data_IF_891445267443
#
_entry.id   IF_891445267443
#
_cell.length_a   1.000
_cell.length_b   1.000
_cell.length_c   1.000
_cell.angle_alpha   90.00
_cell.angle_beta   90.00
_cell.angle_gamma   90.00
#
_symmetry.space_group_name_H-M   'P 1'
#
loop_
_entity.id
_entity.type
_entity.pdbx_description
1 polymer ?
#
# COMPACT_ATOMS: atom_id res chain seq x y z
N UNK A 1 15.55 -27.15 -3.97
CA UNK A 1 15.33 -27.18 -2.71
C UNK A 1 14.37 -26.05 -1.60
N UNK A 2 15.68 -24.91 -2.20
CA UNK A 2 15.06 -22.98 -2.11
C UNK A 2 13.78 -22.98 -2.76
N UNK A 3 13.88 -23.32 -4.04
CA UNK A 3 12.08 -23.19 -4.83
C UNK A 3 10.86 -23.75 -3.71
N UNK A 4 11.13 -24.68 -3.24
CA UNK A 4 9.54 -25.48 -2.32
C UNK A 4 9.84 -24.61 -1.02
N UNK A 5 10.68 -23.70 -0.35
CA UNK A 5 10.66 -23.22 0.51
C UNK A 5 9.85 -21.29 0.36
N UNK A 6 10.24 -21.07 -0.83
CA UNK A 6 9.55 -20.20 -1.52
C UNK A 6 8.03 -20.01 -2.20
N UNK A 7 7.32 -21.50 -1.33
CA UNK A 7 6.18 -21.50 -1.69
C UNK A 7 5.76 -20.50 -0.38
N UNK A 8 5.66 -19.05 -0.86
CA UNK A 8 4.63 -17.90 0.32
C UNK A 8 3.43 -18.48 0.53
N UNK A 9 3.26 -18.67 1.90
CA UNK A 9 2.51 -19.19 2.97
C UNK A 9 1.40 -18.02 2.05
N UNK A 10 0.29 -18.18 1.62
CA UNK A 10 -0.66 -17.41 0.98
C UNK A 10 -1.01 -16.46 1.91
N UNK A 11 -0.73 -15.16 1.79
CA UNK A 11 -0.37 -14.17 2.74
C UNK A 11 -2.21 -13.97 3.11
N UNK A 12 -2.77 -13.96 3.98
CA UNK A 12 -4.09 -14.14 4.50
C UNK A 12 -4.79 -13.12 3.76
N UNK A 13 -5.20 -13.04 2.93
CA UNK A 13 -5.88 -12.13 2.10
C UNK A 13 -6.48 -11.09 2.62
N UNK A 14 -5.72 -9.71 2.04
CA UNK A 14 -6.24 -8.31 2.50
C UNK A 14 -7.84 -8.18 2.03
N UNK A 15 -8.62 -7.80 3.22
CA UNK A 15 -9.83 -7.20 3.36
C UNK A 15 -9.89 -5.84 1.99
N UNK A 16 -11.38 -5.64 1.63
CA UNK A 16 -11.64 -4.63 0.61
C UNK A 16 -11.14 -3.51 1.43
N UNK A 17 -11.35 -2.80 2.63
CA UNK A 17 -10.68 -2.01 3.06
C UNK A 17 -9.05 -1.78 3.29
N UNK A 18 -8.59 -2.84 3.68
CA UNK A 18 -7.10 -2.85 3.84
C UNK A 18 -6.74 -2.93 2.12
N UNK A 19 -6.85 -3.18 1.01
CA UNK A 19 -6.67 -3.37 -0.10
C UNK A 19 -6.87 -1.53 -0.76
N UNK A 20 -8.07 -0.65 -0.48
CA UNK A 20 -8.41 0.53 -0.67
C UNK A 20 -7.43 1.32 -0.03
N UNK A 21 -6.90 0.80 1.44
CA UNK A 21 -6.39 1.63 1.78
C UNK A 21 -4.51 1.62 1.73
N UNK A 22 -4.17 0.48 0.60
CA UNK A 22 -2.95 0.26 0.17
C UNK A 22 -2.97 0.84 -0.90
N UNK A 23 -3.69 0.78 -1.74
CA UNK A 23 -3.55 1.66 -3.19
C UNK A 23 -3.73 3.32 -3.04
N UNK A 24 -4.32 4.17 -1.69
CA UNK A 24 -4.25 5.34 -1.51
C UNK A 24 -2.96 5.64 -1.29
N UNK A 25 -1.98 4.57 -0.47
CA UNK A 25 -0.83 4.71 0.21
C UNK A 25 0.07 4.50 -1.16
N UNK A 26 0.00 3.54 -2.09
CA UNK A 26 0.97 3.06 -3.21
C UNK A 26 0.98 4.71 -4.22
N UNK A 27 -0.17 5.14 -4.33
CA UNK A 27 -0.07 6.34 -5.61
C UNK A 27 -0.09 7.74 -5.09
N UNK A 28 -0.25 7.75 -3.75
CA UNK A 28 0.20 9.32 -2.98
C UNK A 28 1.04 9.18 -1.86
N UNK A 29 1.75 7.76 -1.64
CA UNK A 29 2.74 8.05 -1.06
C UNK A 29 4.16 9.35 -1.37
N UNK A 30 5.10 10.19 -0.34
CA UNK A 30 4.63 9.84 0.94
C UNK A 30 3.22 10.16 1.48
N UNK A 31 2.48 9.67 2.06
CA UNK A 31 1.05 10.06 2.79
C UNK A 31 1.04 9.67 4.31
N UNK A 32 0.35 10.61 4.99
CA UNK A 32 -0.03 10.26 6.19
C UNK A 32 -1.42 10.16 7.01
N UNK A 33 -1.54 9.43 7.96
CA UNK A 33 -2.53 8.56 8.42
C UNK A 33 -3.91 9.47 8.53
N UNK A 34 -3.91 10.43 8.79
CA UNK A 34 -4.96 11.62 8.51
C UNK A 34 -5.48 11.67 7.03
N UNK A 35 -4.25 12.26 6.07
CA UNK A 35 -4.54 12.08 5.04
C UNK A 35 -5.12 11.30 4.00
N UNK A 36 -4.55 9.83 4.35
CA UNK A 36 -5.37 8.53 4.27
C UNK A 36 -7.07 8.93 4.15
N UNK A 37 -6.95 8.70 5.71
CA UNK A 37 -8.66 8.58 6.47
C UNK A 37 -9.26 9.71 5.48
N UNK A 38 -8.94 11.14 5.51
CA UNK A 38 -9.38 12.09 4.54
C UNK A 38 -9.69 11.75 3.13
N UNK A 39 -8.94 10.61 2.00
CA UNK A 39 -8.99 10.37 0.72
C UNK A 39 -9.94 9.42 1.17
N UNK A 40 -9.82 8.25 2.37
CA UNK A 40 -11.09 7.01 2.00
C UNK A 40 -12.42 7.35 2.53
N UNK A 41 -12.24 8.53 3.23
CA UNK A 41 -14.00 9.10 3.97
C UNK A 41 -14.08 7.95 4.94
N UNK A 42 -12.97 7.30 5.46
CA UNK A 42 -13.32 6.38 6.65
C UNK A 42 -12.02 5.66 7.44
N UNK A 43 -12.32 5.05 8.47
CA UNK A 43 -11.01 4.69 9.50
C UNK A 43 -10.19 3.93 8.92
N UNK A 44 -8.89 4.30 8.63
CA UNK A 44 -8.01 3.66 8.04
C UNK A 44 -7.18 3.31 9.14
N UNK A 45 -7.40 3.15 10.55
CA UNK A 45 -6.09 2.91 11.85
C UNK A 45 -5.47 1.34 11.56
N UNK A 46 -6.92 0.79 11.59
CA UNK A 46 -6.67 -1.11 11.15
C UNK A 46 -5.78 -1.90 10.04
N UNK A 47 -6.36 -0.96 9.16
CA UNK A 47 -6.28 -1.55 7.52
C UNK A 47 -4.57 -1.05 7.48
N UNK A 48 -3.88 0.15 8.30
CA UNK A 48 -2.64 0.52 8.04
C UNK A 48 -1.74 -0.07 9.19
N UNK A 49 -2.54 -1.00 10.33
CA UNK A 49 -1.61 -1.68 11.26
C UNK A 49 -1.49 -2.38 10.89
N UNK A 50 -2.80 -3.39 9.78
CA UNK A 50 -2.25 -4.74 9.11
C UNK A 50 -1.42 -4.68 8.04
N UNK A 51 -1.79 -3.60 7.24
CA UNK A 51 -0.91 -3.26 6.15
C UNK A 51 1.29 -2.99 6.54
N UNK A 52 1.27 -2.53 7.88
CA UNK A 52 2.43 -2.87 8.86
C UNK A 52 3.06 -4.02 9.21
N UNK A 53 1.65 -5.08 9.68
CA UNK A 53 2.52 -6.11 9.54
C UNK A 53 2.44 -7.13 8.60
N UNK A 54 2.05 -6.93 7.96
CA UNK A 54 2.34 -7.67 6.46
C UNK A 54 3.60 -7.88 5.45
N UNK A 55 4.12 -5.80 6.44
CA UNK A 55 5.15 -5.65 5.73
C UNK A 55 5.13 -4.78 4.35
N UNK A 56 3.91 -4.57 3.86
CA UNK A 56 3.44 -4.04 2.46
C UNK A 56 3.64 -2.38 2.54
N UNK A 57 3.79 -2.03 4.14
CA UNK A 57 3.52 -0.71 3.83
C UNK A 57 5.31 -0.14 5.31
N UNK A 58 5.86 0.60 5.03
CA UNK A 58 6.93 1.39 6.19
C UNK A 58 6.69 2.97 6.09
N UNK A 59 7.25 3.05 7.61
CA UNK A 59 7.42 4.73 7.87
C UNK A 59 8.15 5.52 6.70
N UNK A 60 8.08 6.75 6.01
CA UNK A 60 8.83 7.13 5.52
C UNK A 60 9.23 8.83 5.99
N UNK A 61 9.54 8.94 7.41
CA UNK A 61 9.70 9.58 7.90
C UNK A 61 8.52 10.56 8.64
N UNK A 62 8.57 11.93 8.84
CA UNK A 62 7.55 12.60 9.43
C UNK A 62 7.06 13.62 8.98
N UNK A 63 5.96 14.09 8.42
CA UNK A 63 5.93 15.67 7.68
C UNK A 63 5.54 17.02 8.47
N UNK A 64 6.76 18.04 8.07
CA UNK A 64 7.12 18.57 9.48
C UNK A 64 5.96 20.21 9.29
N UNK A 65 4.98 19.08 10.31
CA UNK A 65 3.70 20.66 10.67
C UNK A 65 3.62 19.98 11.86
N UNK A 66 2.67 20.91 12.30
CA UNK A 66 2.12 20.55 13.63
C UNK A 66 1.79 19.11 14.07
N UNK A 67 2.41 18.66 15.46
CA UNK A 67 1.85 16.91 15.28
C UNK A 67 3.11 16.06 15.27
N UNK A 68 3.63 16.82 14.35
CA UNK A 68 4.84 15.69 12.90
C UNK A 68 4.26 14.79 13.30
N UNK A 69 2.98 14.17 11.96
CA UNK A 69 2.53 12.71 11.74
C UNK A 69 3.30 11.82 10.99
N UNK A 70 3.69 10.39 11.22
CA UNK A 70 3.94 9.33 10.31
C UNK A 70 3.37 9.57 9.02
N UNK A 71 4.48 9.77 7.85
CA UNK A 71 4.05 9.29 6.81
C UNK A 71 4.69 7.87 6.44
N UNK A 72 3.81 7.08 5.32
CA UNK A 72 3.62 5.75 4.79
C UNK A 72 4.17 6.28 3.40
N UNK A 73 4.14 4.80 2.83
CA UNK A 73 5.09 5.14 1.81
C UNK A 73 5.24 2.97 2.19
N UNK A 74 5.00 2.58 0.89
CA UNK A 74 5.12 1.50 0.06
C UNK A 74 6.69 0.34 0.46
N UNK A 75 6.71 -0.63 0.39
CA UNK A 75 7.98 -1.35 0.93
C UNK A 75 8.94 -2.06 -0.24
N UNK A 76 9.63 -3.30 -0.51
CA UNK A 76 10.10 -3.70 -1.45
C UNK A 76 9.50 -5.14 -1.19
N UNK A 77 8.62 -5.62 -0.02
CA UNK A 77 7.81 -6.75 -0.18
C UNK A 77 6.57 -6.65 -0.79
N UNK A 78 6.03 -5.35 -0.77
CA UNK A 78 4.91 -4.70 -1.60
C UNK A 78 5.54 -5.04 -3.25
N UNK A 79 6.55 -4.70 -3.94
CA UNK A 79 7.43 -4.55 -4.94
C UNK A 79 7.49 -6.55 -5.48
N UNK A 80 7.41 -7.27 -4.83
CA UNK A 80 7.76 -8.48 -4.62
C UNK A 80 6.46 -9.06 -4.58
N UNK A 81 5.54 -8.78 -3.80
CA UNK A 81 4.14 -9.54 -3.76
C UNK A 81 3.09 -9.27 -4.49
N UNK A 82 3.24 -7.88 -5.74
CA UNK A 82 2.61 -7.46 -6.75
C UNK A 82 3.36 -7.96 -8.30
N UNK A 83 4.75 -8.15 -8.20
CA UNK A 83 5.10 -8.83 -9.35
C UNK A 83 6.26 -7.08 -9.74
N UNK A 84 6.04 -5.83 -9.07
CA UNK A 84 6.19 -5.08 -9.92
C UNK A 84 8.04 -4.77 -9.52
N UNK A 85 9.12 -4.82 -10.65
CA UNK A 85 10.35 -4.18 -10.63
C UNK A 85 10.05 -2.76 -9.44
N UNK A 86 9.66 -2.03 -10.10
CA UNK A 86 9.28 -0.26 -9.26
C UNK A 86 7.69 0.24 -9.34
N UNK A 87 7.63 1.40 -8.59
CA UNK A 87 6.40 1.84 -8.90
C UNK A 87 6.03 2.50 -10.09
N UNK A 88 6.82 2.80 -10.73
CA UNK A 88 6.55 3.44 -12.27
C UNK A 88 5.71 2.27 -13.01
N UNK A 89 5.78 0.92 -12.38
CA UNK A 89 4.93 -0.41 -13.35
C UNK A 89 3.57 0.39 -12.52
N UNK A 90 3.19 0.57 -11.63
CA UNK A 90 1.82 0.87 -11.16
C UNK A 90 1.06 0.91 -12.10
N UNK A 91 -0.26 0.82 -12.33
CA UNK A 91 -1.53 1.18 -13.99
C UNK A 91 -1.31 2.84 -13.12
N UNK A 92 -1.19 3.95 -14.44
CA UNK A 92 -1.86 5.01 -14.51
C UNK A 92 -2.84 5.12 -14.80
N UNK A 93 -3.71 6.20 -14.27
CA UNK A 93 -5.57 6.53 -14.23
C UNK A 93 -5.57 5.99 -15.47
N UNK A 94 -5.15 6.82 -16.61
CA UNK A 94 -5.47 6.45 -17.58
C UNK A 94 -5.62 4.68 -18.31
N UNK A 95 -4.67 4.08 -17.58
CA UNK A 95 -4.55 2.99 -17.91
C UNK A 95 -5.41 1.98 -17.57
N UNK A 96 -6.43 2.58 -16.40
CA UNK A 96 -7.43 1.94 -15.41
C UNK A 96 -9.13 1.91 -16.61
N UNK A 97 -8.91 3.01 -17.15
CA UNK A 97 -9.97 3.27 -17.91
C UNK A 97 -9.69 1.80 -19.14
N UNK A 98 -8.75 1.95 -19.92
CA UNK A 98 -8.73 0.83 -20.76
C UNK A 98 -9.15 -0.57 -20.37
N UNK A 99 -8.89 -0.76 -19.00
CA UNK A 99 -9.12 -2.08 -18.06
C UNK A 99 -10.65 -2.30 -18.07
N UNK A 100 -11.81 -1.23 -18.20
CA UNK A 100 -12.86 -1.19 -17.66
C UNK A 100 -13.87 -1.49 -19.39
N UNK A 101 -12.56 -1.12 -20.47
CA UNK A 101 -13.69 -0.60 -21.51
C UNK A 101 -13.13 -2.35 -22.46
N UNK A 102 -12.46 -3.34 -21.68
CA UNK A 102 -12.59 -4.76 -22.35
C UNK A 102 -13.29 -5.62 -21.38
#
# INVERSE_FOLDING_TARGET
>A
VLRRYLRTRPAARLSLASLETLAVIAYKQPITLPEIQEIRGKNSVSSVKTLLEKRLIVPKGRKPVAGRPIMYGTSKEFLIQFGLNDLSELPSIEDFEDFITE
#
